data_IF_640987719225
#
_entry.id   IF_640987719225
#
_cell.length_a   1.000
_cell.length_b   1.000
_cell.length_c   1.000
_cell.angle_alpha   90.00
_cell.angle_beta   90.00
_cell.angle_gamma   90.00
#
_symmetry.space_group_name_H-M   'P 1'
#
loop_
_entity.id
_entity.type
_entity.pdbx_description
1 polymer ?
#
# COMPACT_ATOMS: atom_id res chain seq x y z
N UNK A 1 7.63 -12.80 7.41
CA UNK A 1 7.97 -12.99 8.94
C UNK A 1 7.40 -11.81 9.70
N UNK A 2 7.56 -10.59 9.33
CA UNK A 2 7.25 -9.09 9.77
C UNK A 2 5.64 -9.89 9.71
N UNK A 3 4.86 -10.09 8.91
CA UNK A 3 3.47 -9.99 8.73
C UNK A 3 3.03 -11.33 9.59
N UNK A 4 3.55 -12.34 9.40
CA UNK A 4 4.19 -13.75 10.15
C UNK A 4 3.46 -13.28 11.48
N UNK A 5 4.43 -12.59 12.11
CA UNK A 5 4.51 -12.48 13.25
C UNK A 5 3.30 -11.62 14.18
N UNK A 6 2.78 -10.75 13.35
CA UNK A 6 1.57 -9.83 13.71
C UNK A 6 0.00 -10.66 13.33
N UNK A 7 0.26 -11.50 12.61
CA UNK A 7 -0.82 -12.62 12.31
C UNK A 7 -1.13 -13.57 13.39
N UNK A 8 -0.31 -13.81 14.22
CA UNK A 8 -0.14 -14.54 15.37
C UNK A 8 -0.91 -14.10 16.56
N UNK A 9 -1.07 -12.60 16.46
CA UNK A 9 -1.97 -12.12 17.49
C UNK A 9 -3.49 -12.31 17.20
N UNK A 10 -3.74 -12.95 16.06
CA UNK A 10 -5.39 -12.57 15.43
C UNK A 10 -6.09 -13.96 15.74
N UNK A 11 -7.11 -14.49 15.79
CA UNK A 11 -7.66 -15.59 15.77
C UNK A 11 -8.01 -16.45 14.28
N UNK A 12 -8.11 -17.26 14.31
CA UNK A 12 -8.42 -17.62 12.99
C UNK A 12 -9.80 -17.40 12.61
N UNK A 13 -9.83 -17.10 11.41
CA UNK A 13 -11.09 -16.44 11.13
C UNK A 13 -11.53 -14.87 10.99
N UNK A 14 -10.77 -13.98 11.62
CA UNK A 14 -10.69 -12.66 12.16
C UNK A 14 -10.04 -12.43 10.59
N UNK A 15 -9.17 -12.85 9.93
CA UNK A 15 -8.11 -11.79 9.27
C UNK A 15 -8.84 -12.70 7.79
N UNK A 16 -8.21 -11.58 6.57
CA UNK A 16 -8.06 -11.55 5.10
C UNK A 16 -7.20 -11.66 4.32
N UNK A 17 -6.76 -11.81 3.30
CA UNK A 17 -5.83 -12.24 2.47
C UNK A 17 -5.93 -11.06 1.54
N UNK A 18 -7.12 -9.78 0.65
CA UNK A 18 -7.01 -9.22 -0.24
C UNK A 18 -5.92 -8.27 -0.71
N UNK A 19 -5.47 -8.13 -1.33
CA UNK A 19 -4.82 -7.25 -2.41
C UNK A 19 -5.51 -5.90 -2.34
N UNK A 20 -4.87 -4.97 -2.72
CA UNK A 20 -5.58 -3.72 -2.30
C UNK A 20 -5.80 -3.23 -4.08
N UNK A 21 -5.17 -3.92 -5.09
CA UNK A 21 -5.38 -4.06 -6.47
C UNK A 21 -6.89 -4.79 -7.07
N UNK A 22 -7.33 -5.67 -6.11
CA UNK A 22 -8.07 -6.67 -6.70
C UNK A 22 -9.22 -6.60 -5.67
N UNK A 23 -9.55 -4.95 -4.69
CA UNK A 23 -10.53 -4.90 -4.15
C UNK A 23 -11.50 -4.59 -4.98
N UNK A 24 -11.35 -3.69 -6.22
CA UNK A 24 -12.57 -3.95 -7.22
C UNK A 24 -13.77 -5.21 -7.33
N UNK A 25 -12.98 -6.25 -7.38
CA UNK A 25 -14.03 -7.63 -7.63
C UNK A 25 -14.11 -7.88 -6.94
N UNK A 26 -15.84 -8.08 -7.12
CA UNK A 26 -16.99 -7.88 -5.71
C UNK A 26 -16.44 -9.54 -5.30
N UNK A 27 -15.91 -10.30 -5.61
CA UNK A 27 -15.67 -11.92 -4.91
C UNK A 27 -14.81 -11.85 -4.04
N UNK A 28 -13.17 -11.26 -4.42
CA UNK A 28 -12.26 -10.67 -3.37
C UNK A 28 -12.38 -10.27 -2.67
N UNK A 29 -13.39 -8.69 -2.50
CA UNK A 29 -14.05 -7.82 -1.53
C UNK A 29 -15.17 -8.68 -0.52
N UNK A 30 -15.69 -9.24 -0.51
CA UNK A 30 -16.72 -10.32 -0.09
C UNK A 30 -15.91 -10.99 1.07
N UNK A 31 -14.40 -11.03 0.50
CA UNK A 31 -13.79 -11.79 2.08
C UNK A 31 -13.07 -10.79 2.96
N UNK A 32 -13.35 -9.85 2.85
CA UNK A 32 -13.29 -8.54 4.12
C UNK A 32 -14.26 -8.51 4.72
N UNK A 33 -15.84 -9.15 4.72
CA UNK A 33 -17.07 -8.85 5.81
C UNK A 33 -16.34 -9.49 6.90
N UNK A 34 -17.03 -9.07 7.67
CA UNK A 34 -16.97 -9.73 9.51
C UNK A 34 -14.87 -9.57 9.70
N UNK A 35 -14.06 -9.28 8.77
CA UNK A 35 -12.77 -9.36 9.17
C UNK A 35 -12.38 -7.90 10.11
N UNK A 36 -11.40 -8.53 10.92
CA UNK A 36 -10.44 -6.90 11.86
C UNK A 36 -9.28 -6.45 11.23
N UNK A 37 -8.66 -7.97 10.45
CA UNK A 37 -7.20 -6.97 9.80
C UNK A 37 -7.06 -7.65 8.09
N UNK A 38 -6.98 -7.12 7.31
CA UNK A 38 -6.54 -7.63 6.11
C UNK A 38 -4.79 -7.57 6.14
N UNK A 39 -4.26 -8.59 5.61
CA UNK A 39 -2.89 -9.37 5.13
C UNK A 39 -2.74 -9.14 4.34
N UNK A 40 -2.15 -8.42 3.11
CA UNK A 40 -1.42 -8.79 2.50
C UNK A 40 0.04 -8.94 1.68
N UNK A 41 0.78 -10.10 1.66
CA UNK A 41 2.19 -10.31 1.63
C UNK A 41 2.25 -9.98 0.47
N UNK A 42 2.93 -9.65 0.00
CA UNK A 42 4.15 -9.33 -1.53
C UNK A 42 3.19 -8.95 -2.32
N UNK A 43 1.95 -7.70 -2.12
CA UNK A 43 1.73 -7.46 -3.22
C UNK A 43 2.80 -7.09 -4.40
N UNK A 44 2.42 -7.15 -5.68
CA UNK A 44 2.39 -6.87 -7.01
C UNK A 44 2.92 -5.09 -6.87
N UNK A 45 3.35 -4.69 -7.83
CA UNK A 45 3.78 -3.16 -8.24
C UNK A 45 2.63 -2.76 -8.79
N UNK A 46 1.87 -3.74 -9.35
CA UNK A 46 0.70 -3.04 -10.44
C UNK A 46 -0.09 -2.28 -9.76
N UNK A 47 -0.50 -1.67 -10.86
CA UNK A 47 -1.40 -0.32 -10.28
C UNK A 47 -2.80 -0.60 -9.46
N UNK A 48 -3.02 0.14 -8.60
CA UNK A 48 -4.33 0.35 -7.73
C UNK A 48 -4.60 1.18 -8.68
N UNK A 49 -5.84 0.60 -9.57
CA UNK A 49 -7.02 0.80 -10.42
C UNK A 49 -8.18 1.67 -10.18
N UNK A 50 -8.80 0.95 -9.27
CA UNK A 50 -10.40 1.69 -8.42
C UNK A 50 -9.68 1.81 -6.88
N UNK A 51 -8.74 3.21 -7.31
CA UNK A 51 -9.21 3.97 -5.94
C UNK A 51 -9.74 3.97 -5.44
N UNK A 52 -11.43 4.62 -5.59
CA UNK A 52 -12.35 4.34 -5.01
C UNK A 52 -13.22 3.15 -3.81
N UNK A 53 -13.07 2.40 -4.63
CA UNK A 53 -13.38 0.91 -3.56
C UNK A 53 -12.10 0.76 -2.77
N UNK A 54 -10.96 0.87 -2.72
CA UNK A 54 -9.79 1.21 -1.93
C UNK A 54 -9.85 2.06 -0.85
N UNK A 55 -10.26 3.15 -1.19
CA UNK A 55 -10.18 4.50 -0.58
C UNK A 55 -11.58 3.92 0.56
N UNK A 56 -12.42 3.28 0.16
CA UNK A 56 -14.09 2.99 0.67
C UNK A 56 -13.66 1.71 2.06
N UNK A 57 -12.61 0.65 1.41
CA UNK A 57 -12.31 -0.31 2.08
C UNK A 57 -11.68 -0.02 3.39
N UNK A 58 -10.29 0.99 3.07
CA UNK A 58 -9.80 1.43 4.41
C UNK A 58 -10.32 2.88 5.18
N UNK A 59 -11.61 2.93 4.91
CA UNK A 59 -11.89 4.17 5.68
C UNK A 59 -13.19 3.50 6.18
N UNK A 60 -13.62 2.37 5.72
CA UNK A 60 -14.98 1.61 6.64
C UNK A 60 -16.20 2.46 6.02
N UNK A 61 -16.05 2.72 4.56
CA UNK A 61 -17.39 3.13 3.91
C UNK A 61 -18.44 1.67 3.33
N UNK A 62 -19.56 1.91 3.48
CA UNK A 62 -20.16 0.64 2.71
C UNK A 62 -19.65 0.49 1.34
N UNK A 63 -19.16 -0.47 1.00
CA UNK A 63 -19.24 -1.47 -0.06
C UNK A 63 -19.98 -2.52 -0.69
N UNK A 64 -20.54 -2.82 -1.55
CA UNK A 64 -21.07 -3.84 -2.23
C UNK A 64 -20.39 -4.87 -2.58
N UNK A 65 -20.10 -6.19 -2.34
CA UNK A 65 -19.48 -7.56 -2.68
C UNK A 65 -20.83 -8.50 -3.44
N UNK A 66 -19.89 -9.46 -3.56
CA UNK A 66 -20.90 -10.86 -3.63
C UNK A 66 -20.12 -12.31 -3.63
N UNK A 67 -21.06 -13.53 -2.76
CA UNK A 67 -20.26 -14.62 -2.89
C UNK A 67 -20.92 -15.07 -4.57
N UNK A 68 -19.79 -16.01 -4.39
CA UNK A 68 -19.41 -16.63 -6.00
C UNK A 68 -21.57 -17.72 -5.83
N UNK A 69 -22.11 -17.07 -6.59
CA UNK A 69 -23.63 -18.08 -7.08
C UNK A 69 -24.13 -17.59 -5.53
N UNK A 70 -24.26 -16.30 -5.09
CA UNK A 70 -25.21 -15.66 -4.11
C UNK A 70 -25.58 -14.10 -4.74
N UNK A 71 -26.67 -13.67 -4.02
CA UNK A 71 -26.98 -12.48 -3.86
C UNK A 71 -26.17 -11.33 -3.48
N UNK A 72 -25.55 -10.11 -4.46
CA UNK A 72 -24.69 -9.03 -3.50
C UNK A 72 -25.35 -8.80 -2.66
N UNK A 73 -24.55 -8.23 -1.50
CA UNK A 73 -25.01 -7.82 -0.02
C UNK A 73 -23.89 -6.38 0.14
N UNK A 74 -24.29 -5.70 0.91
CA UNK A 74 -23.27 -4.56 1.28
C UNK A 74 -23.09 -4.83 2.86
N UNK A 75 -22.01 -4.16 3.05
CA UNK A 75 -21.38 -4.52 4.27
C UNK A 75 -20.20 -2.69 4.69
N UNK A 76 -20.10 -2.67 5.85
CA UNK A 76 -19.25 -1.65 6.26
C UNK A 76 -17.95 -2.29 6.79
N UNK A 77 -16.78 -2.71 5.81
CA UNK A 77 -15.52 -2.93 6.43
C UNK A 77 -15.13 -2.24 7.73
N UNK A 78 -14.61 -3.11 8.39
CA UNK A 78 -13.94 -3.15 10.02
C UNK A 78 -12.94 -3.23 9.95
N UNK A 79 -12.31 -3.95 8.77
CA UNK A 79 -10.42 -4.57 8.86
C UNK A 79 -9.52 -3.09 8.71
N UNK A 80 -8.48 -3.40 9.62
CA UNK A 80 -7.39 -2.56 9.61
C UNK A 80 -6.67 -3.25 8.12
N UNK A 81 -5.70 -2.76 7.47
CA UNK A 81 -5.26 -3.17 6.58
C UNK A 81 -3.63 -3.24 6.42
N UNK A 82 -2.75 -4.15 6.46
CA UNK A 82 -1.00 -4.54 6.69
C UNK A 82 -0.91 -5.07 5.55
N UNK A 83 -0.01 -4.37 4.23
CA UNK A 83 0.47 -5.25 3.45
C UNK A 83 1.95 -4.95 2.95
N UNK A 84 2.83 -5.93 2.98
CA UNK A 84 4.10 -5.74 2.27
C UNK A 84 4.55 -6.02 0.88
N UNK A 85 5.38 -5.22 0.16
CA UNK A 85 5.92 -5.28 -1.22
C UNK A 85 7.01 -4.64 -1.13
N UNK A 86 7.75 -5.24 -1.94
CA UNK A 86 8.88 -4.92 -2.46
C UNK A 86 9.21 -4.19 -3.51
N UNK A 87 8.30 -3.24 -4.14
CA UNK A 87 8.37 -2.47 -4.81
C UNK A 87 6.37 -1.93 -4.73
N UNK A 88 6.46 -0.46 -4.30
CA UNK A 88 4.68 -0.04 -3.82
C UNK A 88 4.32 -0.19 -5.48
N UNK A 89 2.92 -0.16 -5.29
CA UNK A 89 2.10 0.04 -6.49
C UNK A 89 1.83 1.18 -7.17
N UNK A 90 1.66 1.31 -8.19
CA UNK A 90 1.64 2.83 -8.95
C UNK A 90 0.12 3.04 -8.89
N UNK A 91 0.14 4.16 -9.11
CA UNK A 91 -1.90 4.73 -9.12
C UNK A 91 -2.01 5.79 -9.44
N UNK A 92 -3.05 6.03 -10.28
CA UNK A 92 -3.34 7.19 -11.18
C UNK A 92 -4.10 8.21 -9.62
N UNK A 93 -4.02 8.03 -8.63
CA UNK A 93 -4.69 8.63 -7.58
C UNK A 93 -4.05 9.76 -7.04
N UNK A 94 -4.17 10.93 -7.78
CA UNK A 94 -2.95 11.69 -6.72
C UNK A 94 -3.04 12.79 -5.78
N UNK A 95 -4.73 12.54 -5.36
CA UNK A 95 -5.16 13.38 -4.35
C UNK A 95 -4.54 13.04 -3.05
N UNK A 96 -4.82 14.14 -2.39
CA UNK A 96 -4.53 13.85 -0.86
C UNK A 96 -5.08 13.03 -0.10
N UNK A 97 -6.41 12.77 -0.05
CA UNK A 97 -6.91 11.62 0.20
C UNK A 97 -6.42 10.33 0.15
N UNK A 98 -6.57 9.80 -1.25
CA UNK A 98 -5.28 8.75 -1.41
C UNK A 98 -4.71 8.80 -0.12
N UNK A 99 -3.08 9.62 -0.37
CA UNK A 99 -1.90 9.44 0.20
C UNK A 99 -1.91 9.38 1.93
N UNK A 100 -3.14 10.08 2.47
CA UNK A 100 -3.25 10.21 3.78
C UNK A 100 -3.24 8.60 4.30
N UNK A 101 -4.18 7.88 3.95
CA UNK A 101 -4.09 6.28 3.86
C UNK A 101 -2.71 5.55 4.63
N UNK A 102 -2.20 6.11 4.10
CA UNK A 102 -1.02 5.09 3.93
C UNK A 102 0.18 5.33 5.13
N UNK A 103 0.51 5.01 5.75
CA UNK A 103 2.19 4.42 6.76
C UNK A 103 3.02 3.43 5.58
N UNK A 104 4.08 3.75 5.36
CA UNK A 104 5.10 3.46 4.55
C UNK A 104 6.34 3.03 5.82
N UNK A 105 6.63 1.50 5.88
CA UNK A 105 7.70 1.45 6.71
C UNK A 105 8.79 1.00 5.81
N UNK A 106 9.66 1.17 5.81
CA UNK A 106 10.71 0.49 5.20
C UNK A 106 11.41 -0.32 6.15
N UNK A 107 11.61 -1.61 5.59
CA UNK A 107 12.53 -2.47 6.20
C UNK A 107 14.03 -2.54 5.30
N UNK A 108 14.86 -1.49 5.56
CA UNK A 108 16.25 -1.79 4.50
C UNK A 108 17.42 -2.54 4.85
N UNK A 109 17.26 -2.93 6.39
CA UNK A 109 17.86 -4.28 6.55
C UNK A 109 18.04 -5.56 5.50
N UNK A 110 19.13 -5.94 4.93
CA UNK A 110 19.07 -7.45 4.25
C UNK A 110 19.73 -8.23 4.98
N UNK A 111 19.50 -9.10 5.39
CA UNK A 111 20.44 -10.55 6.40
C UNK A 111 20.57 -11.84 5.63
N UNK A 112 22.20 -11.61 5.52
CA UNK A 112 22.39 -12.43 4.45
C UNK A 112 23.74 -13.61 5.33
N UNK A 113 23.84 -14.81 5.02
CA UNK A 113 24.96 -15.93 5.43
C UNK A 113 24.74 -16.08 6.88
N UNK A 114 25.55 -15.88 7.59
CA UNK A 114 25.73 -15.70 9.03
C UNK A 114 24.64 -15.16 9.97
N UNK A 115 24.12 -13.59 9.30
CA UNK A 115 23.57 -12.99 9.88
C UNK A 115 21.56 -13.53 9.78
N UNK A 116 21.69 -14.46 8.93
CA UNK A 116 20.00 -14.86 8.76
C UNK A 116 19.78 -16.34 9.68
N UNK A 117 19.15 -16.23 10.61
CA UNK A 117 18.80 -17.06 11.24
C UNK A 117 17.21 -17.88 10.67
N UNK A 118 17.54 -18.88 10.71
CA UNK A 118 16.64 -19.90 9.85
C UNK A 118 15.38 -20.68 11.08
N UNK A 119 15.97 -19.96 12.10
CA UNK A 119 15.04 -20.38 13.28
C UNK A 119 14.13 -19.43 13.71
N UNK A 120 14.04 -18.26 13.31
CA UNK A 120 13.49 -16.73 13.60
C UNK A 120 12.06 -17.09 13.69
N UNK A 121 11.44 -17.72 12.79
CA UNK A 121 9.72 -17.66 12.86
C UNK A 121 9.59 -18.38 14.39
N UNK A 122 10.52 -19.72 14.40
CA UNK A 122 10.17 -20.16 15.76
C UNK A 122 10.39 -19.52 17.38
N UNK A 123 11.64 -18.73 17.11
CA UNK A 123 11.68 -17.99 18.32
C UNK A 123 10.42 -17.08 18.38
N UNK A 124 10.51 -16.46 17.03
CA UNK A 124 9.15 -15.13 16.85
C UNK A 124 7.46 -15.94 17.81
N UNK A 125 7.54 -16.97 17.30
CA UNK A 125 6.45 -18.17 18.13
C UNK A 125 6.72 -18.44 19.35
N UNK A 126 7.95 -18.70 20.15
CA UNK A 126 8.07 -18.70 21.79
C UNK A 126 7.79 -17.23 22.08
N UNK A 127 7.73 -16.34 21.53
CA UNK A 127 7.49 -14.90 22.26
C UNK A 127 6.67 -14.47 22.37
N UNK A 128 5.67 -15.22 21.01
CA UNK A 128 4.28 -14.94 21.14
C UNK A 128 3.27 -14.36 21.96
N UNK A 129 3.33 -14.44 23.33
CA UNK A 129 2.53 -13.38 24.26
C UNK A 129 3.06 -12.40 24.59
N UNK A 130 4.84 -12.15 24.64
CA UNK A 130 5.26 -10.97 24.76
C UNK A 130 4.80 -9.98 23.59
N UNK A 131 5.19 -10.63 22.31
CA UNK A 131 4.86 -9.55 21.31
C UNK A 131 3.12 -9.48 21.27
N UNK A 132 2.28 -10.29 21.49
CA UNK A 132 1.12 -9.57 21.90
C UNK A 132 0.36 -8.54 22.62
N UNK A 133 1.28 -8.61 24.10
CA UNK A 133 1.63 -7.52 24.93
C UNK A 133 2.01 -6.04 24.49
N UNK A 134 2.71 -6.37 23.87
CA UNK A 134 3.31 -5.42 23.17
C UNK A 134 2.51 -4.17 21.96
N UNK A 135 1.84 -5.65 21.73
CA UNK A 135 0.92 -4.68 20.10
C UNK A 135 -0.23 -4.05 21.03
N UNK A 136 -0.86 -4.77 22.46
CA UNK A 136 -1.96 -4.55 23.09
C UNK A 136 -1.61 -3.01 23.45
N UNK A 137 -0.25 -3.24 24.34
CA UNK A 137 0.19 -1.39 24.63
C UNK A 137 0.42 -0.40 23.80
N UNK A 138 0.51 -1.04 22.51
CA UNK A 138 0.56 -0.30 21.24
C UNK A 138 -0.83 0.06 20.86
N UNK A 139 -1.70 -0.27 20.83
CA UNK A 139 -3.09 -0.41 20.73
C UNK A 139 -3.82 1.05 21.72
N UNK A 140 -3.29 0.27 23.48
CA UNK A 140 -3.78 1.69 24.11
C UNK A 140 -3.65 3.09 23.98
N UNK A 141 -1.97 3.18 23.66
CA UNK A 141 -1.25 4.38 23.40
C UNK A 141 -2.22 4.81 21.64
N UNK A 142 -2.45 4.11 21.25
CA UNK A 142 -2.92 4.84 19.93
C UNK A 142 -4.76 5.23 19.92
N UNK A 143 -5.02 4.32 20.93
CA UNK A 143 -6.55 4.66 21.25
C UNK A 143 -6.69 6.58 22.42
N UNK A 144 -5.39 6.38 23.08
CA UNK A 144 -4.91 7.31 23.75
C UNK A 144 -5.01 8.74 23.11
N UNK A 145 -4.17 8.34 21.97
CA UNK A 145 -3.69 9.79 20.96
C UNK A 145 -4.91 10.14 19.94
N UNK A 146 -5.77 9.46 19.78
CA UNK A 146 -6.42 9.65 18.48
C UNK A 146 -6.19 9.09 17.09
N UNK A 147 -4.66 8.85 17.26
CA UNK A 147 -3.87 9.10 15.68
C UNK A 147 -2.83 8.17 15.80
N UNK A 148 -2.08 7.59 14.62
CA UNK A 148 -0.48 6.69 14.97
C UNK A 148 0.59 7.78 14.90
N UNK A 149 1.56 7.04 15.15
CA UNK A 149 2.74 7.81 15.42
C UNK A 149 3.37 7.51 13.94
N UNK A 150 3.25 8.72 13.15
CA UNK A 150 4.13 8.71 11.77
C UNK A 150 5.59 9.28 11.99
N UNK A 151 6.34 8.31 11.91
CA UNK A 151 7.96 8.67 11.73
C UNK A 151 7.89 9.60 10.23
N UNK A 152 8.94 10.08 10.76
CA UNK A 152 10.10 10.97 9.19
C UNK A 152 9.89 10.76 8.20
N UNK A 153 10.81 9.13 8.34
CA UNK A 153 10.93 7.85 7.39
C UNK A 153 10.01 7.27 6.40
N UNK A 154 8.52 7.70 6.94
CA UNK A 154 7.52 7.18 6.17
C UNK A 154 6.68 8.08 5.43
N UNK A 155 6.72 9.10 6.27
CA UNK A 155 7.16 10.86 4.91
C UNK A 155 7.66 10.73 3.97
N UNK A 156 8.72 10.53 4.36
CA UNK A 156 9.60 10.82 3.10
C UNK A 156 9.78 9.37 2.40
N UNK A 157 9.02 8.47 2.64
CA UNK A 157 8.80 7.25 1.31
C UNK A 157 7.51 7.21 1.01
N UNK A 158 6.69 7.93 1.40
CA UNK A 158 5.50 8.27 0.65
C UNK A 158 5.37 9.24 -0.32
N UNK A 159 6.16 10.72 -0.33
CA UNK A 159 6.65 11.87 -0.94
C UNK A 159 7.60 10.54 -2.54
N UNK A 160 8.48 9.87 -1.88
CA UNK A 160 8.63 8.82 -2.97
C UNK A 160 7.78 8.64 -3.79
N UNK A 161 7.66 7.56 -3.37
CA UNK A 161 6.30 7.28 -3.90
C UNK A 161 5.04 8.06 -4.72
N UNK A 162 4.98 8.79 -3.88
CA UNK A 162 4.11 9.54 -4.70
C UNK A 162 4.90 10.43 -6.05
N UNK A 163 6.09 10.38 -6.25
CA UNK A 163 6.59 11.29 -7.07
C UNK A 163 6.93 10.01 -7.76
N UNK A 164 7.07 9.36 -7.94
CA UNK A 164 7.54 7.97 -8.99
C UNK A 164 6.38 7.27 -9.20
N UNK A 165 5.15 7.83 -8.52
CA UNK A 165 3.70 7.85 -9.24
C UNK A 165 3.41 8.44 -10.37
N UNK A 166 3.75 9.52 -10.13
CA UNK A 166 3.54 10.94 -11.40
C UNK A 166 4.27 10.87 -12.46
N UNK A 167 4.15 9.77 -13.67
CA UNK A 167 4.84 9.51 -14.62
C UNK A 167 5.31 10.96 -15.68
N UNK A 168 3.95 12.19 -15.28
CA UNK A 168 4.42 13.19 -16.15
C UNK A 168 5.64 14.07 -14.98
N UNK A 169 5.54 13.89 -14.01
CA UNK A 169 5.89 14.28 -13.10
C UNK A 169 7.85 14.07 -12.82
N UNK A 170 8.02 12.84 -13.13
CA UNK A 170 8.73 12.31 -13.58
C UNK A 170 9.63 12.47 -15.34
N UNK A 171 8.93 12.35 -16.19
CA UNK A 171 9.12 13.20 -17.61
C UNK A 171 9.46 14.61 -17.61
N UNK A 172 8.94 15.19 -16.65
CA UNK A 172 9.52 16.79 -17.04
C UNK A 172 10.98 16.68 -16.09
N UNK A 173 10.78 15.88 -14.41
CA UNK A 173 11.72 15.95 -13.90
C UNK A 173 13.47 15.65 -15.16
N UNK A 174 13.10 14.49 -15.78
CA UNK A 174 14.28 13.90 -16.53
C UNK A 174 14.73 14.60 -17.64
N UNK A 175 13.42 15.50 -18.38
CA UNK A 175 13.50 15.65 -20.09
C UNK A 175 13.62 17.53 -19.71
N UNK A 176 12.65 17.80 -19.18
CA UNK A 176 13.16 19.64 -19.19
C UNK A 176 13.98 20.22 -18.00
N UNK A 177 14.91 19.89 -17.33
CA UNK A 177 15.78 20.81 -16.43
C UNK A 177 16.45 21.19 -16.85
N UNK A 178 16.73 21.39 -18.43
CA UNK A 178 17.79 22.67 -18.69
C UNK A 178 17.22 23.61 -19.68
N UNK A 179 15.47 23.92 -19.52
CA UNK A 179 14.67 24.62 -20.41
C UNK A 179 14.31 25.27 -19.83
N UNK A 180 14.74 26.08 -18.39
CA UNK A 180 14.01 27.16 -17.90
C UNK A 180 14.28 28.67 -17.63
N UNK A 181 15.24 28.54 -19.17
CA UNK A 181 15.34 29.58 -19.58
C UNK A 181 15.50 29.91 -20.83
N UNK A 182 14.08 29.27 -21.81
CA UNK A 182 13.98 29.56 -23.55
C UNK A 182 12.99 30.34 -23.56
N UNK A 183 13.28 31.26 -24.46
CA UNK A 183 12.74 32.43 -24.36
C UNK A 183 11.27 32.54 -25.57
N UNK A 184 11.47 30.87 -25.55
CA UNK A 184 10.40 30.60 -26.26
C UNK A 184 9.53 29.50 -25.94
N UNK A 185 8.13 29.11 -25.91
CA UNK A 185 7.42 28.34 -25.26
C UNK A 185 7.66 26.90 -26.41
N UNK A 186 7.93 25.67 -25.65
CA UNK A 186 7.21 24.50 -26.43
C UNK A 186 5.88 24.23 -26.97
N UNK A 187 5.34 23.72 -28.11
CA UNK A 187 4.00 23.34 -28.62
C UNK A 187 3.96 22.32 -27.94
N UNK A 188 2.66 21.96 -27.20
CA UNK A 188 2.18 20.82 -26.78
C UNK A 188 1.98 19.83 -27.50
N UNK A 189 2.32 19.32 -28.70
CA UNK A 189 2.29 18.25 -30.08
C UNK A 189 3.92 17.47 -29.42
N UNK A 190 4.48 18.54 -29.48
CA UNK A 190 6.15 18.41 -29.16
C UNK A 190 6.37 17.89 -27.89
N UNK A 191 5.59 18.01 -26.75
CA UNK A 191 5.24 17.71 -25.31
C UNK A 191 5.05 16.57 -25.51
N UNK A 192 4.06 16.25 -25.93
CA UNK A 192 3.59 15.15 -25.91
C UNK A 192 4.40 13.75 -26.81
N UNK A 193 4.88 14.50 -27.71
CA UNK A 193 5.86 13.35 -28.31
C UNK A 193 7.38 13.05 -27.71
N UNK A 194 7.63 14.10 -27.30
CA UNK A 194 8.66 13.75 -26.16
C UNK A 194 8.35 12.95 -25.10
N UNK A 195 7.22 13.20 -24.54
CA UNK A 195 6.36 12.29 -23.41
C UNK A 195 6.40 10.62 -24.02
N UNK A 196 6.17 10.21 -25.14
CA UNK A 196 5.42 9.11 -25.87
C UNK A 196 6.60 8.63 -26.11
N UNK A 197 7.99 9.40 -26.29
CA UNK A 197 8.84 8.58 -26.44
C UNK A 197 9.86 8.26 -25.22
N UNK A 198 9.81 8.97 -24.61
CA UNK A 198 10.10 8.89 -22.91
C UNK A 198 9.75 7.53 -22.11
N UNK A 199 8.44 7.73 -21.99
CA UNK A 199 7.66 6.67 -21.57
C UNK A 199 7.53 5.19 -22.26
N UNK A 200 8.21 5.26 -23.73
CA UNK A 200 8.03 3.93 -24.12
C UNK A 200 9.56 3.27 -23.71
N UNK A 201 10.80 3.87 -23.96
CA UNK A 201 12.05 3.97 -23.58
C UNK A 201 12.47 3.74 -22.43
N UNK A 202 11.59 4.46 -20.90
CA UNK A 202 11.96 4.04 -19.83
C UNK A 202 11.10 2.88 -19.46
N UNK A 203 11.20 2.44 -18.22
CA UNK A 203 10.45 0.70 -17.69
C UNK A 203 8.82 1.08 -17.39
N UNK A 204 8.79 2.59 -17.38
CA UNK A 204 7.09 3.08 -17.36
C UNK A 204 6.26 2.99 -18.68
N UNK A 205 6.52 1.70 -19.29
CA UNK A 205 5.40 1.18 -19.97
C UNK A 205 3.89 0.98 -19.36
N UNK A 206 2.64 1.06 -19.33
CA UNK A 206 1.40 0.33 -18.86
C UNK A 206 1.28 -0.56 -18.88
#
# INVERSE_FOLDING_TARGET
>A
KFIEAVQMAFPEGAWSTVEPQTLSNEYRAAQLAGKRINFAADIPSTEIVSSHIFKAAVTGDVIMARHIRQDPFSFKPEAGHLFSANALPGTRDHSAGFWRRFVVIEFANRFKGKQLDPHLGKKLQAEKPAIIAWMVRGAQRLLKNGRYSIPTSSLHQLNTWRKDSDVVALWLDDCTKDVMDAAEGTMPRDMWRSFDVWRNSSRYSP
#
